data_IF_428259945114
#
_entry.id   IF_428259945114
#
_cell.length_a   1.000
_cell.length_b   1.000
_cell.length_c   1.000
_cell.angle_alpha   90.00
_cell.angle_beta   90.00
_cell.angle_gamma   90.00
#
_symmetry.space_group_name_H-M   'P 1'
#
loop_
_entity.id
_entity.type
_entity.pdbx_description
1 polymer ?
#
# COMPACT_ATOMS: atom_id res chain seq x y z
N UNK A 1 -7.66 16.83 15.14
CA UNK A 1 -7.93 15.27 14.88
C UNK A 1 -6.56 14.87 13.49
N UNK A 2 -5.77 13.73 13.36
CA UNK A 2 -4.86 13.41 12.66
C UNK A 2 -5.47 12.51 11.32
N UNK A 3 -5.19 12.87 10.25
CA UNK A 3 -5.92 12.37 8.78
C UNK A 3 -4.50 11.66 8.37
N UNK A 4 -4.62 10.61 7.99
CA UNK A 4 -3.94 9.46 7.55
C UNK A 4 -4.24 9.20 5.56
N UNK A 5 -3.84 9.11 4.88
CA UNK A 5 -4.26 8.18 3.34
C UNK A 5 -3.06 7.04 2.97
N UNK A 6 -4.08 6.08 2.54
CA UNK A 6 -3.25 4.82 2.31
C UNK A 6 -3.67 5.19 0.66
N UNK A 7 -1.65 4.45 0.47
CA UNK A 7 -1.29 4.74 -0.79
C UNK A 7 -1.52 3.74 -1.82
N UNK A 8 -1.86 3.69 -2.87
CA UNK A 8 -2.15 2.99 -3.76
C UNK A 8 -1.03 2.09 -4.66
N UNK A 9 -0.19 1.42 -3.24
CA UNK A 9 0.74 0.46 -3.89
C UNK A 9 0.78 -0.86 -3.99
N UNK A 10 -0.95 -1.37 -4.56
CA UNK A 10 -0.55 -2.55 -5.11
C UNK A 10 -1.25 -2.36 -6.62
N UNK A 11 -0.98 -3.68 -7.10
CA UNK A 11 -1.26 -3.43 -8.80
C UNK A 11 -2.80 -3.56 -8.95
N UNK A 12 -3.26 -3.13 -9.97
CA UNK A 12 -4.74 -2.29 -10.35
C UNK A 12 -5.56 -1.05 -9.72
N UNK A 13 -4.20 -0.64 -8.66
CA UNK A 13 -4.99 0.43 -7.70
C UNK A 13 -5.50 1.48 -8.13
N UNK A 14 -4.91 1.91 -9.53
CA UNK A 14 -5.18 3.09 -10.16
C UNK A 14 -6.15 3.00 -11.54
N UNK A 15 -7.22 2.61 -11.27
CA UNK A 15 -8.22 2.86 -12.52
C UNK A 15 -7.79 1.77 -13.56
N UNK A 16 -7.73 0.69 -13.90
CA UNK A 16 -7.14 -0.12 -14.47
C UNK A 16 -6.20 -0.55 -15.16
N UNK A 17 -4.63 0.15 -14.20
CA UNK A 17 -3.02 0.25 -14.64
C UNK A 17 -2.35 0.37 -13.29
N UNK A 18 -1.55 -0.95 -13.11
CA UNK A 18 -0.44 -0.30 -12.26
C UNK A 18 0.17 0.57 -12.09
N UNK A 19 0.07 1.35 -10.50
CA UNK A 19 0.49 2.81 -10.21
C UNK A 19 2.14 2.74 -10.69
N UNK A 20 2.40 3.57 -11.45
CA UNK A 20 4.45 3.65 -10.76
C UNK A 20 4.48 3.99 -9.71
N UNK A 21 6.09 3.64 -9.25
CA UNK A 21 6.56 3.99 -8.46
C UNK A 21 6.57 5.55 -8.01
N UNK A 22 6.84 6.42 -9.30
CA UNK A 22 7.31 7.63 -9.32
C UNK A 22 5.45 7.98 -8.77
N UNK A 23 4.00 7.76 -9.69
CA UNK A 23 2.99 8.36 -9.58
C UNK A 23 2.84 8.01 -7.38
N UNK A 24 3.10 7.37 -6.83
CA UNK A 24 2.61 7.09 -5.69
C UNK A 24 3.69 7.78 -4.53
N UNK A 25 4.70 7.97 -5.67
CA UNK A 25 5.54 9.15 -4.56
C UNK A 25 5.50 10.64 -4.72
N UNK A 26 4.85 10.58 -5.83
CA UNK A 26 4.08 12.19 -6.22
C UNK A 26 3.01 12.20 -5.51
N UNK A 27 1.81 11.34 -5.21
CA UNK A 27 0.74 10.72 -4.39
C UNK A 27 1.01 11.52 -2.45
N UNK A 28 2.65 10.64 -2.17
CA UNK A 28 2.78 11.04 -0.94
C UNK A 28 3.22 12.13 -0.55
N UNK A 29 4.02 12.81 -1.91
CA UNK A 29 4.35 14.26 -1.78
C UNK A 29 3.11 15.53 -1.48
N UNK A 30 2.18 15.19 -2.54
CA UNK A 30 0.65 15.73 -2.73
C UNK A 30 0.25 15.75 -1.46
N UNK A 31 -0.16 14.17 -0.61
CA UNK A 31 -0.81 14.18 0.64
C UNK A 31 0.08 15.15 1.22
N UNK A 32 1.15 15.38 1.68
CA UNK A 32 1.78 16.27 3.05
C UNK A 32 1.57 17.66 2.35
N UNK A 33 1.62 17.71 1.04
CA UNK A 33 1.39 19.24 1.14
C UNK A 33 0.00 19.72 1.23
N UNK A 34 -1.11 18.51 0.91
CA UNK A 34 -2.33 19.03 1.19
C UNK A 34 -2.99 18.89 2.80
N UNK A 35 -1.46 18.60 3.63
CA UNK A 35 -2.15 18.57 5.33
C UNK A 35 -1.96 17.27 5.83
N UNK A 36 -2.40 16.08 4.91
CA UNK A 36 -2.43 15.07 5.89
C UNK A 36 -0.98 14.63 6.83
N UNK A 37 -1.29 14.42 7.82
CA UNK A 37 -0.06 13.82 9.05
C UNK A 37 0.10 12.33 8.59
N UNK A 38 -0.37 11.55 7.76
CA UNK A 38 0.68 10.30 7.68
C UNK A 38 0.48 9.93 6.29
N UNK A 39 0.71 9.17 5.70
CA UNK A 39 0.70 8.06 4.96
C UNK A 39 1.29 6.24 4.87
N UNK A 40 -0.07 5.62 4.04
CA UNK A 40 0.32 4.18 4.17
C UNK A 40 0.35 3.35 3.76
N UNK A 41 1.20 2.29 3.76
CA UNK A 41 1.23 1.31 2.57
C UNK A 41 0.61 -0.25 3.08
N UNK A 42 0.15 -1.07 2.03
CA UNK A 42 -0.04 -2.53 1.90
C UNK A 42 1.08 -3.27 1.97
N UNK A 43 1.11 -4.75 2.72
CA UNK A 43 2.19 -5.22 2.77
C UNK A 43 1.83 -6.56 2.14
N UNK A 44 1.44 -6.40 0.89
CA UNK A 44 0.05 -7.79 0.72
C UNK A 44 1.74 -8.61 -0.64
N UNK A 45 1.80 -9.64 -0.50
CA UNK A 45 2.83 -10.73 -1.56
C UNK A 45 1.97 -10.64 -2.99
N UNK A 46 1.33 -11.42 -2.33
CA UNK A 46 -0.42 -11.46 -3.94
C UNK A 46 -1.54 -12.28 -2.72
N UNK A 47 -2.28 -11.53 -3.38
CA UNK A 47 -4.13 -12.24 -2.83
C UNK A 47 -4.98 -11.85 -4.14
N UNK A 48 -6.15 -13.10 -4.06
CA UNK A 48 -7.21 -12.79 -4.63
C UNK A 48 -8.45 -11.86 -3.98
N UNK A 49 -8.13 -10.77 -4.71
CA UNK A 49 -9.02 -9.53 -4.53
C UNK A 49 -10.88 -10.29 -4.51
N UNK A 50 -11.01 -10.86 -5.40
CA UNK A 50 -12.33 -11.66 -5.20
C UNK A 50 -12.94 -13.02 -4.33
N UNK A 51 -11.69 -13.50 -3.97
CA UNK A 51 -11.87 -14.56 -2.92
C UNK A 51 -11.86 -13.55 -1.63
N UNK A 52 -11.01 -12.55 -1.23
CA UNK A 52 -11.69 -11.80 -0.17
C UNK A 52 -12.69 -10.95 -0.01
N UNK A 53 -13.34 -10.70 -0.88
CA UNK A 53 -14.45 -9.66 -1.08
C UNK A 53 -15.61 -11.19 -0.69
N UNK A 54 -15.55 -12.00 -0.97
CA UNK A 54 -16.36 -13.26 -1.12
C UNK A 54 -16.23 -13.68 0.44
N UNK A 55 -15.14 -13.76 1.07
CA UNK A 55 -14.92 -14.07 2.35
C UNK A 55 -15.50 -13.31 3.35
N UNK A 56 -15.46 -11.78 2.95
CA UNK A 56 -15.95 -10.78 3.83
C UNK A 56 -17.87 -10.42 3.17
N UNK A 57 -18.35 -11.94 2.73
CA UNK A 57 -19.66 -11.78 2.16
C UNK A 57 -20.46 -10.38 1.17
N UNK A 58 -19.48 -9.75 0.14
CA UNK A 58 -19.40 -9.16 -0.70
C UNK A 58 -19.12 -10.14 -1.99
N UNK A 59 -20.68 -9.88 -3.06
CA UNK A 59 -20.21 -10.30 -4.24
C UNK A 59 -19.37 -9.92 -5.03
N UNK A 60 -18.08 -10.58 -5.00
CA UNK A 60 -17.23 -10.01 -6.20
C UNK A 60 -17.73 -9.59 -7.98
N UNK A 61 -17.15 -8.32 -8.07
CA UNK A 61 -17.54 -8.55 -9.92
C UNK A 61 -16.65 -9.70 -10.49
N UNK A 62 -17.07 -10.20 -11.40
CA UNK A 62 -16.92 -11.53 -12.10
C UNK A 62 -15.50 -10.97 -12.93
N UNK A 63 -15.04 -9.90 -13.30
CA UNK A 63 -13.72 -9.83 -13.97
C UNK A 63 -12.81 -9.62 -12.54
N UNK A 64 -12.93 -9.62 -11.14
CA UNK A 64 -11.96 -9.53 -10.26
C UNK A 64 -11.83 -11.15 -9.76
N UNK A 65 -12.33 -12.16 -9.96
CA UNK A 65 -12.53 -13.86 -10.28
C UNK A 65 -11.29 -14.28 -10.61
N UNK A 66 -10.18 -15.06 -9.07
CA UNK A 66 -9.21 -15.21 -9.62
C UNK A 66 -8.01 -14.74 -10.25
N UNK A 67 -7.93 -13.76 -10.20
CA UNK A 67 -6.75 -12.50 -10.70
C UNK A 67 -6.25 -12.13 -9.13
N UNK A 68 -4.77 -12.60 -9.23
CA UNK A 68 -3.64 -12.49 -8.09
C UNK A 68 -3.41 -11.12 -8.55
N UNK A 69 -3.57 -10.35 -7.59
CA UNK A 69 -2.85 -9.05 -6.90
C UNK A 69 -2.00 -9.00 -6.23
N UNK A 70 -0.63 -7.47 -6.32
CA UNK A 70 0.53 -7.96 -5.45
C UNK A 70 0.96 -6.53 -5.34
N UNK A 71 1.54 -6.26 -3.82
CA UNK A 71 2.03 -4.89 -4.11
C UNK A 71 3.86 -5.41 -3.84
N UNK A 72 4.18 -3.46 -3.98
CA UNK A 72 5.60 -3.66 -3.55
C UNK A 72 6.29 -4.04 -2.41
N UNK A 73 7.02 -4.65 -2.10
CA UNK A 73 7.56 -4.84 -0.89
C UNK A 73 7.66 -3.33 -0.31
N UNK A 74 7.04 -3.38 1.15
CA UNK A 74 6.46 -1.96 1.99
C UNK A 74 7.77 -0.84 2.55
N UNK A 75 8.73 -2.23 3.05
CA UNK A 75 10.07 -1.52 3.40
C UNK A 75 11.12 -0.84 2.67
N UNK A 76 11.28 -1.26 1.72
CA UNK A 76 11.83 -0.93 0.33
C UNK A 76 11.21 0.43 -0.21
N UNK A 77 9.82 0.36 -0.09
CA UNK A 77 8.88 1.39 -0.35
C UNK A 77 9.20 2.49 0.44
N UNK A 78 8.62 1.94 1.17
CA UNK A 78 8.77 3.40 2.44
C UNK A 78 10.15 4.04 2.28
N UNK A 79 11.20 3.31 2.36
CA UNK A 79 12.42 4.04 2.35
C UNK A 79 12.51 4.72 1.18
N UNK A 80 11.54 4.74 0.03
CA UNK A 80 11.98 5.48 -0.79
C UNK A 80 10.65 6.60 -0.64
N UNK A 81 9.58 6.80 -0.37
CA UNK A 81 8.74 7.41 0.72
C UNK A 81 9.87 8.78 1.66
N UNK A 82 10.45 7.90 2.21
CA UNK A 82 11.50 8.62 3.35
C UNK A 82 12.18 9.22 2.67
N UNK A 83 13.01 9.33 1.73
CA UNK A 83 13.62 10.34 1.13
C UNK A 83 12.45 11.29 0.08
N UNK A 84 11.31 11.16 -0.12
CA UNK A 84 10.43 12.07 -0.85
C UNK A 84 9.96 12.84 -0.10
N UNK A 85 9.63 12.46 1.18
CA UNK A 85 8.55 13.46 2.11
C UNK A 85 9.73 13.79 3.31
N UNK A 86 8.93 15.06 3.88
CA UNK A 86 9.61 15.86 4.76
C UNK A 86 9.34 15.35 6.48
N UNK A 87 7.68 15.32 6.28
CA UNK A 87 6.95 15.66 7.57
C UNK A 87 5.68 14.53 8.16
N UNK A 88 5.15 13.99 6.94
CA UNK A 88 4.43 12.83 6.91
C UNK A 88 4.94 11.58 8.19
N UNK A 89 4.08 11.12 8.62
CA UNK A 89 4.58 9.76 9.33
C UNK A 89 3.84 8.58 8.19
N UNK A 90 5.18 7.76 8.38
CA UNK A 90 5.07 6.72 6.81
C UNK A 90 4.55 5.38 7.85
N UNK A 91 3.64 5.28 7.66
CA UNK A 91 3.05 3.30 8.14
C UNK A 91 2.89 2.26 7.38
N UNK A 92 2.85 1.24 7.58
CA UNK A 92 2.28 0.11 7.16
C UNK A 92 1.10 -0.57 7.39
N UNK A 93 0.04 -1.01 6.86
CA UNK A 93 -1.50 -1.42 7.31
C UNK A 93 -1.59 -2.24 6.50
N UNK A 94 -1.20 -3.73 6.77
CA UNK A 94 -0.33 -4.14 7.98
C UNK A 94 0.63 -4.53 7.61
N UNK A 95 2.19 -4.24 8.61
CA UNK A 95 3.41 -5.39 8.26
C UNK A 95 3.65 -6.54 8.45
N UNK A 96 3.75 -7.39 7.46
CA UNK A 96 3.74 -9.17 7.30
C UNK A 96 4.96 -9.28 7.98
N UNK A 97 5.03 -9.44 9.39
CA UNK A 97 6.29 -10.36 9.89
C UNK A 97 6.63 -11.80 9.46
N UNK A 98 6.12 -12.58 8.98
CA UNK A 98 6.54 -13.79 8.11
C UNK A 98 7.08 -13.47 7.10
N UNK A 99 7.24 -12.48 6.45
CA UNK A 99 8.03 -12.15 5.17
C UNK A 99 9.52 -11.83 5.84
N UNK A 100 9.57 -11.63 6.98
CA UNK A 100 11.51 -10.25 7.44
C UNK A 100 11.81 -11.95 8.09
N UNK A 101 13.49 -11.29 8.08
CA UNK A 101 13.87 -11.99 9.50
C UNK A 101 13.20 -10.97 10.73
N UNK A 102 12.96 -11.82 11.53
CA UNK A 102 12.57 -10.56 12.79
C UNK A 102 13.96 -9.70 13.30
N UNK A 103 14.83 -10.47 13.81
CA UNK A 103 16.07 -9.85 13.60
C UNK A 103 16.70 -8.05 12.59
N UNK A 104 15.98 -8.11 11.61
CA UNK A 104 15.72 -7.21 10.60
C UNK A 104 15.05 -6.12 10.47
N UNK A 105 13.53 -7.01 11.00
CA UNK A 105 12.37 -5.96 11.06
C UNK A 105 12.27 -5.40 12.68
N UNK A 106 13.42 -5.29 13.81
CA UNK A 106 13.18 -5.07 14.51
C UNK A 106 14.08 -3.66 15.23
N UNK A 107 15.22 -3.35 13.73
CA UNK A 107 15.79 -2.37 13.47
C UNK A 107 14.96 -0.89 13.53
#
# INVERSE_FOLDING_TARGET
MKFGMCLPSETGTMGGGDPSAQDVLKMATLAEQTGFDSVWLVDHFLYDAGAEMAALGAGPPPELMGVLYGAWEALTFAAGLATATDRVEIGTMVLNTGYRNPALLAR
#
